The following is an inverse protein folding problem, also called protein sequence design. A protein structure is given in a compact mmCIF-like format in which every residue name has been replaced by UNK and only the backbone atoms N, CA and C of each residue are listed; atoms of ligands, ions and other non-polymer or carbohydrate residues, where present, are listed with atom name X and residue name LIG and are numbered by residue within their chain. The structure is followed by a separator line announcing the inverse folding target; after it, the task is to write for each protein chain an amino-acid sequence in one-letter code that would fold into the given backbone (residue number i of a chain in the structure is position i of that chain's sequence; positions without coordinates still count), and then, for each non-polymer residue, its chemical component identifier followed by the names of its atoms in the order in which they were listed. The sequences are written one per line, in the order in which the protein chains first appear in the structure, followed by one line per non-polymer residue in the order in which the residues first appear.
data_IF_946334659287
#
_entry.id   IF_946334659287
#
_cell.length_a   1.000
_cell.length_b   1.000
_cell.length_c   1.000
_cell.angle_alpha   90.00
_cell.angle_beta   90.00
_cell.angle_gamma   90.00
#
_symmetry.space_group_name_H-M   'P 1'
#
loop_
_entity.id
_entity.type
_entity.pdbx_description
1 polymer ?
#
# COMPACT_ATOMS: atom_id res chain seq x y z
N UNK A 1 -68.53 -32.28 -30.30
CA UNK A 1 -67.17 -32.16 -30.43
C UNK A 1 -66.95 -30.93 -31.24
N UNK A 2 -67.26 -30.42 -32.76
CA UNK A 2 -67.09 -29.28 -33.43
C UNK A 2 -67.02 -28.15 -32.55
N UNK A 3 -68.29 -28.09 -31.70
CA UNK A 3 -68.93 -26.71 -31.43
C UNK A 3 -68.32 -26.27 -30.10
N UNK A 4 -67.19 -26.82 -29.15
CA UNK A 4 -66.64 -26.78 -28.27
C UNK A 4 -65.19 -26.18 -28.78
N UNK A 5 -64.46 -26.62 -29.70
CA UNK A 5 -63.40 -26.10 -30.21
C UNK A 5 -63.68 -24.90 -31.13
N UNK A 6 -64.71 -24.05 -31.51
CA UNK A 6 -64.91 -22.81 -32.10
C UNK A 6 -65.61 -21.94 -30.81
N UNK A 7 -66.19 -22.90 -29.72
CA UNK A 7 -66.50 -21.78 -28.88
C UNK A 7 -64.96 -21.48 -28.26
N UNK A 8 -64.24 -22.24 -27.97
CA UNK A 8 -62.99 -22.15 -27.49
C UNK A 8 -62.12 -20.95 -27.84
N UNK A 9 -62.12 -21.11 -29.43
CA UNK A 9 -61.38 -20.19 -30.43
C UNK A 9 -62.22 -18.72 -30.35
N UNK A 10 -63.44 -18.53 -30.08
CA UNK A 10 -64.13 -17.21 -29.93
C UNK A 10 -63.76 -16.82 -29.07
N UNK A 11 -64.24 -17.06 -27.87
CA UNK A 11 -63.76 -16.73 -26.46
C UNK A 11 -62.05 -16.33 -26.33
N UNK A 12 -61.27 -17.28 -27.11
CA UNK A 12 -59.89 -16.57 -26.87
C UNK A 12 -59.23 -15.56 -28.36
N UNK A 13 -60.15 -15.47 -29.02
CA UNK A 13 -60.30 -14.36 -30.08
C UNK A 13 -60.57 -13.07 -29.53
N UNK A 14 -61.89 -12.98 -28.74
CA UNK A 14 -62.37 -11.81 -28.12
C UNK A 14 -61.76 -11.49 -26.87
N UNK A 15 -60.56 -12.25 -26.29
CA UNK A 15 -60.04 -12.12 -24.83
C UNK A 15 -58.73 -11.54 -26.04
N UNK A 16 -58.29 -11.80 -27.20
CA UNK A 16 -57.14 -10.97 -27.51
C UNK A 16 -57.44 -10.13 -28.32
N UNK A 17 -58.25 -9.69 -28.72
CA UNK A 17 -59.01 -8.33 -28.88
C UNK A 17 -59.16 -7.23 -27.68
N UNK A 18 -59.72 -8.08 -26.88
CA UNK A 18 -59.89 -6.75 -25.47
C UNK A 18 -58.38 -6.44 -25.00
N UNK A 19 -57.28 -7.18 -24.84
CA UNK A 19 -56.26 -6.80 -25.13
C UNK A 19 -55.10 -6.35 -25.52
N UNK A 20 -55.79 -6.33 -27.12
CA UNK A 20 -55.14 -5.66 -28.47
C UNK A 20 -55.78 -4.12 -28.20
N UNK A 21 -57.48 -3.62 -27.38
CA UNK A 21 -57.47 -2.83 -27.07
C UNK A 21 -57.30 -1.96 -26.09
N UNK A 22 -56.60 -2.81 -25.11
CA UNK A 22 -55.98 -2.13 -23.64
C UNK A 22 -54.67 -1.41 -24.42
N UNK A 23 -53.92 -2.01 -24.97
CA UNK A 23 -52.67 -2.04 -25.53
C UNK A 23 -52.43 -0.84 -26.70
N UNK A 24 -53.84 -0.85 -27.40
CA UNK A 24 -53.68 0.11 -28.09
C UNK A 24 -53.87 1.86 -27.64
N UNK A 25 -54.70 1.64 -26.78
CA UNK A 25 -55.15 2.91 -25.48
C UNK A 25 -54.16 3.27 -24.65
N UNK A 26 -52.84 1.96 -24.54
CA UNK A 26 -51.80 2.65 -23.54
C UNK A 26 -50.53 3.17 -24.47
N UNK A 27 -50.38 2.66 -26.05
CA UNK A 27 -49.57 3.27 -26.55
C UNK A 27 -49.78 4.88 -27.43
N UNK A 28 -51.45 5.15 -27.19
CA UNK A 28 -51.84 6.58 -27.37
C UNK A 28 -51.86 7.15 -26.72
N UNK A 29 -51.98 6.79 -24.86
CA UNK A 29 -51.70 7.42 -23.82
C UNK A 29 -49.84 8.05 -23.88
N UNK A 30 -49.04 7.03 -24.21
CA UNK A 30 -47.87 6.76 -24.39
C UNK A 30 -47.57 8.18 -25.10
N UNK A 31 -47.88 8.16 -26.34
CA UNK A 31 -47.90 8.74 -27.79
C UNK A 31 -47.95 10.10 -27.29
N UNK A 32 -49.00 10.57 -26.60
CA UNK A 32 -49.65 11.75 -26.62
C UNK A 32 -48.62 12.59 -25.14
N UNK A 33 -48.11 11.72 -24.15
CA UNK A 33 -46.84 12.15 -23.44
C UNK A 33 -45.91 12.54 -24.20
N UNK A 34 -45.60 11.74 -25.22
CA UNK A 34 -43.65 12.12 -25.77
C UNK A 34 -44.31 13.11 -27.08
N UNK A 35 -45.29 13.75 -27.53
CA UNK A 35 -45.88 14.60 -28.08
C UNK A 35 -46.06 16.09 -27.31
N UNK A 36 -46.03 15.74 -26.20
CA UNK A 36 -46.12 16.92 -25.46
C UNK A 36 -44.61 17.02 -25.04
N UNK A 37 -43.97 18.35 -26.04
CA UNK A 37 -42.59 18.75 -25.77
C UNK A 37 -42.45 19.41 -23.83
N UNK A 38 -43.89 20.02 -23.39
CA UNK A 38 -43.63 20.18 -22.19
C UNK A 38 -43.52 19.50 -21.14
N UNK A 39 -43.87 18.30 -21.31
CA UNK A 39 -43.63 17.14 -20.37
C UNK A 39 -42.39 16.47 -20.19
N UNK A 40 -41.53 16.17 -21.20
CA UNK A 40 -40.26 15.92 -22.01
C UNK A 40 -39.47 17.47 -20.93
N UNK A 41 -39.79 18.45 -21.55
CA UNK A 41 -39.18 19.60 -20.47
C UNK A 41 -39.22 19.55 -18.84
N UNK A 42 -40.56 19.30 -18.09
CA UNK A 42 -40.67 18.94 -16.92
C UNK A 42 -39.44 17.92 -16.60
N UNK A 43 -40.09 16.70 -16.92
CA UNK A 43 -38.71 15.62 -16.64
C UNK A 43 -37.04 15.84 -16.61
N UNK A 44 -37.12 16.50 -18.09
CA UNK A 44 -35.82 16.99 -17.77
C UNK A 44 -35.44 18.20 -16.91
N UNK A 45 -36.06 18.97 -16.56
CA UNK A 45 -36.33 20.50 -15.64
C UNK A 45 -35.53 19.33 -14.10
N UNK A 46 -36.73 18.32 -13.55
CA UNK A 46 -36.46 17.27 -12.57
C UNK A 46 -34.98 16.74 -12.37
N UNK A 47 -34.87 16.23 -13.48
CA UNK A 47 -33.61 15.51 -13.40
C UNK A 47 -32.17 16.35 -13.34
N UNK A 48 -32.66 17.77 -14.31
CA UNK A 48 -31.29 18.27 -14.02
C UNK A 48 -31.02 18.94 -12.67
N UNK A 49 -32.37 19.45 -11.88
CA UNK A 49 -32.34 19.65 -10.86
C UNK A 49 -31.55 18.81 -9.64
N UNK A 50 -32.00 17.33 -9.68
CA UNK A 50 -31.22 16.73 -9.18
C UNK A 50 -29.64 16.04 -9.18
N UNK A 51 -29.26 16.44 -10.64
CA UNK A 51 -28.26 16.46 -11.08
C UNK A 51 -26.94 17.63 -10.35
N UNK A 52 -27.88 18.78 -10.25
CA UNK A 52 -27.17 19.91 -9.44
C UNK A 52 -27.31 19.76 -8.20
N UNK A 53 -28.53 18.88 -7.33
CA UNK A 53 -28.05 19.07 -6.15
C UNK A 53 -27.13 17.67 -5.93
N UNK A 54 -27.15 16.38 -6.44
CA UNK A 54 -25.77 15.47 -6.39
C UNK A 54 -24.44 16.31 -6.79
N UNK A 55 -24.25 17.43 -7.72
CA UNK A 55 -23.42 17.99 -8.05
C UNK A 55 -23.02 18.55 -6.43
N UNK A 56 -23.71 18.92 -6.22
CA UNK A 56 -23.30 19.84 -4.66
C UNK A 56 -23.36 18.90 -3.64
N UNK A 57 -23.62 18.31 -3.26
CA UNK A 57 -23.16 16.83 -2.31
C UNK A 57 -22.05 16.39 -2.78
N UNK A 58 -21.58 15.98 -3.81
CA UNK A 58 -20.38 15.51 -4.29
C UNK A 58 -18.97 16.49 -3.60
N UNK A 59 -19.12 17.58 -4.17
CA UNK A 59 -18.04 18.97 -4.28
C UNK A 59 -18.61 19.31 -2.73
N UNK A 60 -19.37 18.88 -1.48
CA UNK A 60 -19.61 18.82 -0.34
C UNK A 60 -18.89 18.00 0.29
N UNK A 61 -18.73 16.44 -0.22
CA UNK A 61 -17.99 15.25 0.54
C UNK A 61 -16.93 15.22 -0.12
N UNK A 62 -16.54 16.16 -1.50
CA UNK A 62 -15.21 16.11 -1.70
C UNK A 62 -14.18 17.25 -0.58
N UNK A 63 -15.11 18.13 -0.57
CA UNK A 63 -14.40 18.76 0.84
C UNK A 63 -13.88 18.66 1.87
N UNK A 64 -14.74 17.80 2.13
CA UNK A 64 -14.95 17.00 3.75
C UNK A 64 -13.67 16.22 3.69
N UNK A 65 -13.66 15.09 2.60
CA UNK A 65 -12.16 13.78 2.39
C UNK A 65 -11.16 15.22 2.40
N UNK A 66 -11.25 16.08 1.79
CA UNK A 66 -9.75 16.82 1.98
C UNK A 66 -9.17 17.09 3.37
N UNK A 67 -10.35 17.55 3.77
CA UNK A 67 -10.07 18.43 5.30
C UNK A 67 -9.70 17.22 6.26
N UNK A 68 -10.04 15.89 6.43
CA UNK A 68 -10.08 14.54 6.85
C UNK A 68 -8.54 14.34 7.00
N UNK A 69 -8.33 14.38 5.51
CA UNK A 69 -6.98 13.84 5.06
C UNK A 69 -5.82 14.47 5.06
N UNK A 70 -6.03 15.69 4.97
CA UNK A 70 -5.22 16.85 5.77
C UNK A 70 -4.99 16.69 7.82
N UNK A 71 -6.41 16.55 8.06
CA UNK A 71 -6.20 16.46 9.83
C UNK A 71 -5.19 14.69 9.66
N UNK A 72 -5.60 13.37 9.34
CA UNK A 72 -4.78 12.71 8.89
C UNK A 72 -3.02 12.81 9.19
N UNK A 73 -2.71 13.48 7.90
CA UNK A 73 -1.50 13.80 7.81
C UNK A 73 -1.10 14.87 8.51
N UNK A 74 -1.73 15.73 9.53
CA UNK A 74 -1.28 15.94 10.59
C UNK A 74 -1.20 15.51 11.88
N UNK A 75 -1.92 14.58 12.05
CA UNK A 75 -1.43 13.77 13.55
C UNK A 75 -0.57 12.70 13.13
N UNK A 76 -0.65 12.03 12.06
CA UNK A 76 0.29 11.22 11.57
C UNK A 76 1.85 11.66 11.60
N UNK A 77 1.99 13.47 11.33
CA UNK A 77 3.20 13.37 11.86
C UNK A 77 3.27 13.83 12.87
N UNK A 78 2.23 14.15 13.56
CA UNK A 78 2.66 14.50 15.00
C UNK A 78 3.12 13.15 16.16
N UNK A 79 2.65 11.99 15.71
CA UNK A 79 3.20 10.38 15.83
C UNK A 79 4.67 10.10 15.70
N UNK A 80 5.23 10.77 14.49
CA UNK A 80 6.22 10.50 13.91
C UNK A 80 7.28 11.35 14.96
N UNK A 81 7.09 12.62 15.06
CA UNK A 81 8.27 13.09 15.92
C UNK A 81 8.05 12.89 16.89
N UNK A 82 6.84 12.37 17.67
CA UNK A 82 7.25 12.00 18.79
C UNK A 82 7.62 10.60 18.99
N UNK A 83 7.55 9.76 18.16
CA UNK A 83 8.56 8.45 17.89
C UNK A 83 10.17 8.50 17.03
N UNK A 84 10.08 10.13 17.03
CA UNK A 84 11.38 9.96 16.54
C UNK A 84 11.48 9.47 14.81
N UNK A 85 12.51 11.38 13.97
CA UNK A 85 12.36 10.90 12.93
C UNK A 85 13.41 9.73 12.02
N UNK A 86 14.08 9.62 13.27
CA UNK A 86 15.77 8.64 13.00
C UNK A 86 15.01 6.94 13.75
N UNK A 87 15.16 6.02 12.85
CA UNK A 87 14.60 4.47 13.55
C UNK A 87 15.85 3.68 13.36
N UNK A 88 16.38 3.11 14.25
CA UNK A 88 17.17 1.74 14.06
C UNK A 88 16.25 0.16 14.32
N UNK A 89 16.35 -0.45 13.30
CA UNK A 89 15.74 -1.90 13.49
C UNK A 89 16.85 -2.83 13.39
N UNK A 90 16.94 -3.77 14.44
CA UNK A 90 17.88 -4.42 14.37
C UNK A 90 16.85 -6.22 13.77
N UNK A 91 17.76 -6.84 13.22
CA UNK A 91 17.41 -7.93 12.35
C UNK A 91 18.55 -9.17 12.87
N UNK A 92 18.32 -10.16 13.60
CA UNK A 92 19.10 -11.41 13.37
C UNK A 92 18.44 -12.12 12.36
N UNK A 93 19.59 -12.50 11.27
CA UNK A 93 19.23 -13.69 10.53
C UNK A 93 19.21 -15.01 10.83
N UNK A 94 18.65 -16.15 10.21
CA UNK A 94 18.69 -17.23 10.91
C UNK A 94 20.40 -17.85 10.52
N UNK A 95 20.73 -18.89 11.36
CA UNK A 95 22.01 -19.41 10.96
C UNK A 95 21.98 -20.72 10.02
N UNK A 96 22.64 -20.48 9.04
CA UNK A 96 22.35 -21.20 8.18
C UNK A 96 23.04 -22.60 8.08
N UNK A 97 23.35 -23.42 9.96
CA UNK A 97 24.28 -24.28 10.15
C UNK A 97 23.29 -24.72 10.87
N UNK A 98 23.06 -25.64 10.97
CA UNK A 98 21.68 -26.12 11.71
C UNK A 98 22.21 -27.00 13.81
N UNK A 99 23.52 -26.99 13.03
CA UNK A 99 24.29 -27.28 14.98
C UNK A 99 24.47 -25.85 15.79
N UNK A 100 24.36 -24.27 15.35
CA UNK A 100 25.26 -23.19 15.64
C UNK A 100 24.12 -22.48 15.88
N UNK A 101 23.29 -22.65 17.71
CA UNK A 101 22.46 -21.74 18.27
C UNK A 101 22.62 -20.20 18.41
N UNK A 102 22.06 -19.45 17.90
CA UNK A 102 21.69 -17.98 17.78
C UNK A 102 22.76 -17.55 19.61
N UNK A 103 23.93 -16.82 19.15
CA UNK A 103 24.41 -16.21 20.79
C UNK A 103 23.56 -15.22 20.99
N UNK A 104 22.80 -14.37 20.08
CA UNK A 104 21.71 -13.40 20.78
C UNK A 104 20.77 -13.86 21.77
N UNK A 105 20.53 -12.99 23.10
CA UNK A 105 19.13 -13.86 23.69
C UNK A 105 18.38 -11.81 23.25
N UNK A 106 16.55 -12.53 23.51
CA UNK A 106 15.76 -11.96 23.06
C UNK A 106 15.12 -11.74 24.17
N UNK A 107 15.40 -10.31 25.03
CA UNK A 107 15.03 -10.38 26.07
C UNK A 107 13.18 -9.44 25.98
N UNK A 108 13.34 -8.96 24.93
CA UNK A 108 12.00 -8.06 24.56
C UNK A 108 11.91 -7.53 23.18
N UNK A 109 10.92 -6.72 22.59
CA UNK A 109 10.62 -5.87 21.25
C UNK A 109 11.91 -5.22 21.01
N UNK A 110 12.36 -4.54 21.77
CA UNK A 110 13.00 -3.60 21.90
C UNK A 110 15.07 -3.64 21.85
N UNK A 111 14.89 -4.79 23.03
CA UNK A 111 15.97 -5.16 23.78
C UNK A 111 17.30 -6.49 22.88
N UNK A 112 18.37 -6.48 22.83
CA UNK A 112 19.53 -8.06 22.74
C UNK A 112 20.28 -8.02 23.67
N UNK A 113 20.53 -9.05 24.23
CA UNK A 113 21.57 -9.16 25.10
C UNK A 113 22.76 -10.30 24.36
N UNK A 114 24.23 -9.60 24.45
CA UNK A 114 25.11 -10.58 24.12
C UNK A 114 25.57 -11.01 24.96
N UNK A 115 25.69 -12.51 25.70
CA UNK A 115 25.99 -12.67 27.05
C UNK A 115 27.39 -13.10 26.68
N UNK A 116 28.10 -12.84 27.91
CA UNK A 116 29.78 -12.87 28.27
C UNK A 116 30.33 -14.12 27.70
N UNK A 117 29.37 -15.23 27.99
CA UNK A 117 30.25 -16.64 27.59
C UNK A 117 30.55 -17.15 26.09
N UNK A 118 29.21 -16.55 25.30
CA UNK A 118 29.13 -16.55 23.85
C UNK A 118 30.08 -15.80 23.37
N UNK A 119 30.10 -14.42 24.00
CA UNK A 119 31.55 -13.68 23.50
C UNK A 119 33.28 -14.67 23.65
N UNK A 120 33.47 -15.09 24.57
CA UNK A 120 34.45 -15.77 25.30
C UNK A 120 34.54 -16.81 24.22
N UNK A 121 33.55 -17.91 23.79
CA UNK A 121 33.95 -19.24 23.34
C UNK A 121 33.87 -18.64 21.11
N UNK A 122 33.83 -17.10 20.80
CA UNK A 122 33.96 -17.27 19.44
C UNK A 122 35.37 -15.95 19.34
N UNK A 123 35.49 -15.33 20.13
CA UNK A 123 36.47 -14.59 19.83
C UNK A 123 37.60 -14.28 20.35
N UNK A 124 37.89 -14.93 21.50
CA UNK A 124 39.07 -15.22 22.65
C UNK A 124 39.54 -16.36 23.42
N UNK A 125 40.59 -17.12 23.28
CA UNK A 125 41.10 -18.05 24.10
C UNK A 125 40.70 -17.16 25.54
N UNK A 126 40.26 -16.52 25.98
CA UNK A 126 40.56 -16.10 27.80
C UNK A 126 39.91 -17.22 28.28
N UNK A 127 40.59 -17.79 29.13
CA UNK A 127 40.13 -18.66 30.57
C UNK A 127 39.96 -17.72 31.32
N UNK A 128 38.34 -17.37 31.60
CA UNK A 128 38.04 -16.70 32.56
C UNK A 128 37.92 -17.23 33.90
N UNK A 129 39.31 -16.87 34.31
CA UNK A 129 40.02 -16.97 35.61
C UNK A 129 40.02 -15.05 36.07
N UNK A 130 38.66 -14.65 36.40
CA UNK A 130 38.35 -13.62 37.41
C UNK A 130 37.01 -13.08 37.81
N UNK A 131 36.61 -12.99 38.91
CA UNK A 131 35.21 -12.26 39.13
C UNK A 131 34.87 -10.95 39.21
N UNK A 132 35.88 -10.71 37.84
CA UNK A 132 35.49 -9.07 38.24
C UNK A 132 35.19 -8.53 36.29
N UNK A 133 34.72 -9.52 35.55
CA UNK A 133 33.82 -9.11 34.16
C UNK A 133 32.67 -9.84 34.21
N UNK A 134 31.53 -8.91 34.76
CA UNK A 134 30.20 -10.18 34.69
C UNK A 134 29.07 -9.36 33.89
N UNK A 135 30.12 -8.16 33.25
CA UNK A 135 29.05 -7.37 32.12
C UNK A 135 28.38 -7.47 30.99
N UNK A 136 27.27 -8.01 31.02
CA UNK A 136 26.11 -8.52 29.54
C UNK A 136 26.57 -7.51 28.86
N UNK A 137 26.47 -7.70 27.22
CA UNK A 137 26.22 -6.16 26.89
C UNK A 137 24.79 -5.90 26.31
N UNK A 138 23.65 -5.29 26.47
CA UNK A 138 22.32 -4.53 26.23
C UNK A 138 22.77 -4.14 25.19
N UNK A 139 21.77 -3.78 24.23
CA UNK A 139 21.83 -3.29 23.12
C UNK A 139 20.08 -2.90 23.07
N UNK A 140 19.68 -1.79 23.11
CA UNK A 140 18.18 -1.22 22.71
C UNK A 140 18.13 -0.56 21.59
N UNK A 141 16.93 -0.83 20.74
CA UNK A 141 16.98 -0.46 19.24
C UNK A 141 15.37 -0.04 19.39
N UNK A 142 14.57 0.54 18.39
CA UNK A 142 13.04 0.58 18.05
C UNK A 142 12.85 -0.77 18.00
N UNK A 143 13.50 -1.61 17.17
CA UNK A 143 12.52 -2.88 17.16
C UNK A 143 13.83 -3.87 17.11
N UNK A 144 13.78 -4.94 17.44
CA UNK A 144 14.59 -6.00 17.03
C UNK A 144 13.78 -7.36 16.56
N UNK A 145 14.18 -8.34 15.09
CA UNK A 145 13.72 -9.24 14.82
C UNK A 145 14.61 -9.96 15.06
N UNK A 146 14.06 -11.09 16.22
CA UNK A 146 14.74 -12.80 16.08
C UNK A 146 15.04 -13.29 14.74
N UNK A 147 15.72 -14.32 15.02
CA UNK A 147 16.32 -14.92 13.30
C UNK A 147 15.13 -15.88 12.82
N UNK A 148 13.72 -16.05 13.66
CA UNK A 148 12.54 -16.64 12.97
C UNK A 148 11.48 -15.46 12.46
N UNK A 149 11.89 -14.22 12.38
CA UNK A 149 11.37 -13.23 11.86
C UNK A 149 11.16 -12.92 10.42
N UNK A 150 10.50 -13.38 9.57
CA UNK A 150 10.12 -13.27 7.95
C UNK A 150 10.26 -11.56 7.58
N UNK A 151 9.88 -11.58 6.19
CA UNK A 151 10.04 -10.45 5.33
C UNK A 151 8.76 -9.96 5.86
N UNK A 152 7.75 -10.34 5.94
CA UNK A 152 6.30 -9.87 5.89
C UNK A 152 6.38 -8.79 7.70
N UNK A 153 6.76 -9.50 8.70
CA UNK A 153 6.95 -8.88 9.56
C UNK A 153 8.33 -7.76 9.67
N UNK A 154 8.75 -7.41 9.14
CA UNK A 154 10.22 -6.45 8.84
C UNK A 154 8.94 -5.32 7.47
N UNK A 155 8.62 -5.62 6.78
CA UNK A 155 7.62 -5.18 6.22
C UNK A 155 6.68 -4.46 7.06
N UNK A 156 5.58 -4.59 7.94
CA UNK A 156 4.62 -4.36 8.80
C UNK A 156 5.30 -3.38 9.45
N UNK A 157 6.32 -3.76 9.74
CA UNK A 157 7.11 -2.40 10.88
C UNK A 157 7.45 -1.13 10.44
N UNK A 158 7.47 -1.35 9.03
CA UNK A 158 8.10 -0.16 7.99
C UNK A 158 6.99 0.64 7.23
N UNK A 159 5.83 -0.64 7.11
CA UNK A 159 4.64 0.08 6.15
C UNK A 159 4.12 1.61 6.03
N UNK A 160 3.65 1.75 8.11
CA UNK A 160 3.48 3.14 8.58
C UNK A 160 4.34 4.29 7.80
N UNK A 161 5.47 3.95 7.69
CA UNK A 161 6.59 5.18 6.99
C UNK A 161 6.30 5.00 5.81
N UNK A 162 5.69 4.41 4.71
CA UNK A 162 5.67 4.40 3.40
C UNK A 162 4.26 5.64 3.28
N UNK A 163 3.04 5.02 4.03
CA UNK A 163 2.08 6.08 3.76
C UNK A 163 2.33 7.59 3.78
N UNK A 164 3.83 8.45 4.85
CA UNK A 164 4.10 9.46 4.30
C UNK A 164 4.78 10.40 3.29
N UNK A 165 5.46 9.00 2.67
CA UNK A 165 6.33 9.24 1.18
C UNK A 165 4.89 10.09 0.58
N UNK A 166 3.77 9.13 0.66
CA UNK A 166 2.68 9.73 -0.21
C UNK A 166 1.70 10.76 0.71
N UNK A 167 2.23 11.24 1.44
CA UNK A 167 1.59 12.73 2.60
C UNK A 167 2.67 13.83 2.34
N UNK A 168 4.12 13.53 1.64
CA UNK A 168 4.87 14.63 0.81
C UNK A 168 6.20 14.35 2.15
N UNK A 169 6.78 13.38 2.51
CA UNK A 169 7.80 13.11 3.38
C UNK A 169 9.06 12.60 2.26
N UNK A 170 9.99 13.20 2.85
CA UNK A 170 11.26 12.06 1.92
C UNK A 170 11.83 10.76 3.33
N UNK A 171 11.32 9.55 2.74
CA UNK A 171 12.07 8.54 3.99
C UNK A 171 13.02 7.72 3.15
N UNK A 172 14.04 7.88 4.29
CA UNK A 172 15.37 6.71 3.42
C UNK A 172 15.62 5.55 4.36
N UNK A 173 15.63 4.52 3.84
CA UNK A 173 16.15 3.36 4.61
C UNK A 173 17.23 2.50 4.02
N UNK A 174 17.98 2.44 4.76
CA UNK A 174 19.24 1.98 4.84
C UNK A 174 19.45 0.51 5.81
N UNK A 175 19.80 -0.69 4.72
CA UNK A 175 20.65 -1.69 5.51
C UNK A 175 21.95 -1.52 5.77
N UNK A 176 22.42 -2.47 6.91
CA UNK A 176 23.70 -2.00 7.23
C UNK A 176 24.13 -3.05 8.13
N UNK A 177 25.03 -3.38 7.95
CA UNK A 177 26.16 -4.64 8.11
C UNK A 177 27.20 -5.30 7.51
N UNK A 178 27.71 -6.24 7.96
CA UNK A 178 28.72 -7.45 7.79
C UNK A 178 29.14 -7.42 6.44
N UNK A 179 29.51 -7.96 5.43
CA UNK A 179 29.31 -9.27 4.11
C UNK A 179 28.52 -10.57 5.14
N UNK A 180 27.51 -10.82 4.23
CA UNK A 180 26.75 -12.08 4.69
C UNK A 180 26.17 -12.07 5.86
N UNK A 181 25.83 -10.48 6.24
CA UNK A 181 24.97 -10.50 7.89
C UNK A 181 22.68 -10.26 7.09
N UNK A 182 22.79 -10.97 5.66
CA UNK A 182 21.54 -10.33 5.42
C UNK A 182 21.43 -9.13 4.58
N UNK A 183 21.61 -7.75 4.69
CA UNK A 183 21.24 -6.76 4.12
C UNK A 183 20.42 -7.34 2.47
N UNK A 184 20.87 -7.74 1.79
CA UNK A 184 20.64 -8.00 0.39
C UNK A 184 19.16 -8.50 0.30
N UNK A 185 19.01 -9.42 1.28
CA UNK A 185 18.08 -10.33 1.63
C UNK A 185 17.09 -9.73 1.87
N UNK A 186 17.19 -8.73 3.04
CA UNK A 186 16.34 -7.90 3.93
C UNK A 186 16.02 -6.94 2.80
N UNK A 187 16.40 -5.93 2.10
CA UNK A 187 15.96 -5.40 0.99
C UNK A 187 15.05 -5.95 0.06
N UNK A 188 16.07 -6.91 -0.83
CA UNK A 188 15.36 -7.68 -2.11
C UNK A 188 14.73 -8.79 -2.01
N UNK A 189 15.07 -9.62 -0.98
CA UNK A 189 14.54 -10.57 -0.50
C UNK A 189 14.90 -12.22 -1.51
N UNK A 190 13.71 -13.34 -1.49
CA UNK A 190 14.11 -13.64 -2.62
C UNK A 190 12.51 -13.72 -3.59
N UNK A 191 12.62 -14.38 -4.51
CA UNK A 191 11.79 -14.33 -5.46
C UNK A 191 10.54 -14.95 -4.77
N UNK A 192 10.37 -16.16 -3.90
CA UNK A 192 9.09 -17.00 -3.09
C UNK A 192 8.76 -16.18 -1.67
N UNK A 193 9.63 -14.78 -1.54
CA UNK A 193 9.59 -13.97 -0.77
C UNK A 193 10.35 -12.58 -0.72
N UNK A 194 9.43 -12.13 -0.93
CA UNK A 194 9.82 -10.52 -1.61
C UNK A 194 10.33 -9.67 0.03
N UNK A 195 11.53 -8.96 -0.45
CA UNK A 195 11.93 -7.88 0.73
C UNK A 195 11.55 -6.72 0.33
N UNK A 196 11.87 -5.69 1.45
CA UNK A 196 11.54 -4.91 1.56
C UNK A 196 11.38 -3.71 0.41
N UNK A 197 12.14 -3.68 -0.24
CA UNK A 197 11.97 -2.66 -1.56
C UNK A 197 10.95 -2.80 -2.33
N UNK A 198 10.46 -4.49 -3.29
CA UNK A 198 9.25 -4.94 -3.53
C UNK A 198 8.19 -4.59 -3.04
N UNK A 199 8.11 -4.94 -1.86
CA UNK A 199 6.99 -4.71 -1.14
C UNK A 199 6.28 -3.26 -1.01
N UNK A 200 7.49 -2.48 -0.67
CA UNK A 200 7.31 -0.91 -1.02
C UNK A 200 6.57 -0.46 -2.23
N UNK A 201 7.60 -1.22 -3.27
CA UNK A 201 6.69 -0.28 -4.47
C UNK A 201 5.34 -0.74 -5.27
N UNK A 202 4.60 -2.12 -4.37
CA UNK A 202 3.96 -2.23 -4.41
C UNK A 202 2.84 -1.38 -3.72
N UNK A 203 3.19 -1.42 -2.57
CA UNK A 203 2.19 -0.57 -1.31
C UNK A 203 2.26 1.04 -1.88
N UNK A 204 3.25 1.01 -2.57
CA UNK A 204 2.85 2.86 -3.22
C UNK A 204 2.09 2.67 -4.39
N UNK A 205 2.07 1.77 -5.10
CA UNK A 205 0.87 1.47 -6.26
C UNK A 205 -0.50 1.96 -6.13
N UNK A 206 -0.73 0.92 -4.77
CA UNK A 206 -1.78 1.04 -3.96
C UNK A 206 -1.99 1.90 -3.59
N UNK A 207 -1.40 2.54 -2.90
CA UNK A 207 -1.58 4.22 -2.48
C UNK A 207 -1.81 5.11 -3.20
N UNK A 208 -1.10 5.20 -4.62
CA UNK A 208 -1.02 6.27 -5.45
C UNK A 208 -2.91 5.69 -6.25
N UNK A 209 -3.26 4.30 -6.57
CA UNK A 209 -4.38 4.38 -7.41
C UNK A 209 -5.15 5.08 -6.63
N UNK A 210 -5.77 4.73 -5.54
CA UNK A 210 -6.41 4.92 -4.48
C UNK A 210 -6.25 6.88 -4.58
N UNK A 211 -5.39 7.11 -4.83
CA UNK A 211 -5.26 8.67 -4.65
C UNK A 211 -5.21 9.68 -6.28
N UNK A 212 -5.55 8.62 -7.19
CA UNK A 212 -5.51 8.93 -8.65
C UNK A 212 -7.01 9.59 -8.87
N UNK A 213 -8.30 9.20 -7.82
CA UNK A 213 -9.77 9.74 -8.14
C UNK A 213 -9.75 11.27 -7.78
N UNK A 214 -8.72 11.78 -7.07
CA UNK A 214 -8.20 12.91 -6.52
C UNK A 214 -7.14 13.72 -6.75
N UNK A 215 -6.22 13.38 -7.26
CA UNK A 215 -4.81 13.86 -7.53
C UNK A 215 -4.62 13.04 -8.69
N UNK A 216 -3.56 14.02 -9.75
CA UNK A 216 -2.78 13.23 -10.77
C UNK A 216 -1.43 12.97 -9.91
N UNK A 217 -1.22 11.21 -10.23
CA UNK A 217 -0.03 11.15 -9.77
C UNK A 217 1.00 10.73 -10.29
N UNK A 218 2.36 10.85 -11.03
CA UNK A 218 3.46 10.06 -11.04
C UNK A 218 4.23 9.77 -9.99
N UNK A 219 5.01 8.87 -10.54
CA UNK A 219 5.77 7.38 -9.69
C UNK A 219 7.22 7.54 -10.76
N UNK A 220 8.56 7.87 -10.71
CA UNK A 220 9.66 7.75 -10.96
C UNK A 220 10.62 6.94 -10.08
N UNK A 221 11.13 6.26 -10.97
CA UNK A 221 11.90 5.10 -9.98
C UNK A 221 13.98 5.32 -11.21
N UNK A 222 14.60 5.15 -10.33
CA UNK A 222 15.90 5.57 -10.22
C UNK A 222 16.78 4.72 -9.32
N UNK A 223 17.21 3.60 -10.34
CA UNK A 223 18.54 2.85 -9.42
C UNK A 223 19.93 3.15 -9.69
N UNK A 224 20.72 3.69 -8.85
CA UNK A 224 22.42 3.70 -8.94
C UNK A 224 23.26 2.66 -7.76
N UNK A 225 24.25 2.62 -8.28
CA UNK A 225 25.22 1.49 -7.40
C UNK A 225 26.20 2.97 -7.10
N UNK A 226 26.51 3.12 -6.20
CA UNK A 226 27.95 3.09 -5.98
C UNK A 226 29.07 2.70 -5.61
N UNK A 227 30.19 2.96 -6.39
CA UNK A 227 31.34 2.16 -6.03
C UNK A 227 32.29 2.73 -6.49
N UNK A 228 33.49 2.81 -5.01
CA UNK A 228 34.57 3.59 -5.12
C UNK A 228 34.53 5.47 -5.08
N UNK A 229 33.32 5.92 -4.71
CA UNK A 229 32.91 7.13 -5.04
C UNK A 229 32.36 7.49 -6.54
N UNK A 230 32.22 6.47 -6.78
CA UNK A 230 31.71 6.57 -8.64
C UNK A 230 30.12 6.40 -8.52
N UNK A 231 29.56 7.27 -9.29
CA UNK A 231 27.65 6.81 -9.85
C UNK A 231 27.95 5.84 -10.88
N UNK A 232 27.01 5.21 -10.94
CA UNK A 232 26.26 4.17 -12.34
C UNK A 232 24.96 3.80 -12.11
N UNK A 233 24.67 4.30 -12.99
CA UNK A 233 22.99 4.06 -13.32
C UNK A 233 22.90 2.44 -13.86
N UNK A 234 21.98 2.22 -13.28
CA UNK A 234 21.77 0.45 -13.11
C UNK A 234 20.57 0.37 -14.41
N UNK A 235 19.98 1.20 -14.83
CA UNK A 235 18.76 1.44 -15.76
C UNK A 235 18.79 1.52 -17.03
N UNK A 236 20.37 2.39 -17.31
CA UNK A 236 20.39 2.71 -18.52
C UNK A 236 21.10 1.71 -19.35
N UNK A 237 21.00 1.50 -21.08
CA UNK A 237 21.17 0.91 -21.98
C UNK A 237 22.76 0.51 -21.44
N UNK A 238 23.56 1.34 -21.40
CA UNK A 238 24.72 1.37 -21.68
C UNK A 238 25.43 2.04 -19.96
N UNK A 239 25.68 1.31 -18.87
CA UNK A 239 26.04 1.38 -17.54
C UNK A 239 27.59 2.30 -17.79
N UNK A 240 27.25 3.22 -17.79
CA UNK A 240 28.30 4.60 -17.73
C UNK A 240 28.61 5.21 -16.21
N UNK A 241 29.72 5.68 -15.67
CA UNK A 241 29.94 6.55 -14.76
C UNK A 241 29.20 7.78 -15.04
N UNK A 242 28.45 8.05 -14.26
CA UNK A 242 27.25 9.48 -14.02
C UNK A 242 27.81 10.20 -13.42
N UNK A 243 27.93 11.45 -13.95
CA UNK A 243 28.08 12.95 -12.82
C UNK A 243 26.91 13.32 -12.12
N UNK A 244 26.85 13.08 -10.61
CA UNK A 244 25.97 14.48 -10.28
C UNK A 244 26.14 15.81 -10.49
N UNK A 245 24.85 16.42 -10.42
CA UNK A 245 24.78 17.76 -10.94
C UNK A 245 24.58 18.31 -9.04
N UNK A 246 25.10 19.23 -9.02
CA UNK A 246 25.07 20.19 -7.44
C UNK A 246 23.19 20.57 -7.46
N UNK A 247 22.61 20.69 -9.00
CA UNK A 247 21.62 21.42 -8.66
C UNK A 247 20.08 20.90 -8.92
N UNK A 248 20.40 18.80 -8.68
CA UNK A 248 19.34 18.30 -8.40
C UNK A 248 18.36 18.14 -9.77
N UNK A 249 18.50 18.51 -10.75
CA UNK A 249 17.29 18.83 -12.38
C UNK A 249 18.46 18.20 -13.32
N UNK A 250 19.13 17.55 -13.56
CA UNK A 250 19.67 16.54 -14.48
C UNK A 250 20.51 15.48 -13.67
N UNK A 251 19.97 14.21 -13.38
CA UNK A 251 20.87 12.65 -13.46
C UNK A 251 19.95 12.24 -14.85
#
# INVERSE_FOLDING_TARGET
VINKEENYKHVKIEKLINENRILKKAIIQYQYKCMNVNWINDENKIIYERYLKRQKEYDKFKQYYISEKEKRRLLHNRIREACGNIRVLCRCRPSTKSNNPCIFQFQSIDQIILPLNAICQCYTNIKLTDKSIMNEYTFTFNRVFCPDAEQIDVFEEIRPLITSCVDGFNLCIVAYGPKSSGKTYTIYGSPKNPGVAFRVVGELFELCQSLQKFWEVQISILMLEIHNEIVYDLLSENIKPVKLSDDGNNV
#
